data_IF_771392015455
#
_entry.id   IF_771392015455
#
_cell.length_a   1.000
_cell.length_b   1.000
_cell.length_c   1.000
_cell.angle_alpha   90.00
_cell.angle_beta   90.00
_cell.angle_gamma   90.00
#
_symmetry.space_group_name_H-M   'P 1'
#
loop_
_entity.id
_entity.type
_entity.pdbx_description
1 polymer ?
#
# COMPACT_ATOMS: atom_id res chain seq x y z
N UNK A 1 -1.86 1.30 1.90
CA UNK A 1 -1.91 -0.13 2.15
C UNK A 1 -0.77 -1.39 1.64
N UNK A 2 -0.70 -2.28 2.53
CA UNK A 2 0.22 -3.06 1.83
C UNK A 2 -0.32 -4.43 2.09
N UNK A 3 0.61 -5.41 1.28
CA UNK A 3 0.37 -6.70 1.43
C UNK A 3 0.95 -7.58 2.43
N UNK A 4 0.58 -8.06 3.20
CA UNK A 4 1.15 -9.21 4.70
C UNK A 4 2.69 -9.25 4.34
N UNK A 5 3.14 -9.85 2.94
CA UNK A 5 4.44 -9.57 2.53
C UNK A 5 5.51 -8.36 2.58
N UNK A 6 4.62 -7.27 1.85
CA UNK A 6 5.15 -5.99 1.81
C UNK A 6 5.71 -5.57 3.46
N UNK A 7 4.44 -5.46 4.17
CA UNK A 7 4.55 -4.85 5.63
C UNK A 7 5.36 -5.51 6.18
N UNK A 8 5.94 -6.58 6.42
CA UNK A 8 6.73 -7.09 7.19
C UNK A 8 8.21 -6.92 6.38
N UNK A 9 8.65 -7.12 4.83
CA UNK A 9 9.78 -6.25 4.30
C UNK A 9 9.89 -5.36 4.64
N UNK A 10 9.17 -3.84 4.63
CA UNK A 10 8.82 -2.65 4.56
C UNK A 10 9.18 -1.75 5.83
N UNK A 11 8.76 -2.99 6.88
CA UNK A 11 9.38 -2.74 8.09
C UNK A 11 10.34 -2.50 8.55
N UNK A 12 11.42 -3.49 7.67
CA UNK A 12 13.22 -3.59 8.68
C UNK A 12 13.85 -3.00 7.46
N UNK A 13 13.30 -2.46 6.64
CA UNK A 13 13.54 -1.55 5.56
C UNK A 13 14.15 0.28 6.25
N UNK A 14 15.16 0.67 6.14
CA UNK A 14 15.49 2.04 6.33
C UNK A 14 14.24 2.92 5.68
N UNK A 15 14.17 3.77 6.40
CA UNK A 15 13.51 5.05 6.05
C UNK A 15 11.88 4.64 5.99
N UNK A 16 11.16 3.57 6.23
CA UNK A 16 10.05 2.88 6.29
C UNK A 16 9.77 2.70 7.88
N UNK A 17 8.59 2.73 7.85
CA UNK A 17 7.45 2.37 9.52
C UNK A 17 6.63 2.02 9.58
N UNK A 18 6.37 1.29 10.03
CA UNK A 18 4.36 1.16 10.49
C UNK A 18 3.69 2.24 10.47
N UNK A 19 2.99 2.11 10.05
CA UNK A 19 1.95 3.91 9.79
C UNK A 19 1.53 4.31 11.31
N UNK A 20 1.68 5.48 11.52
CA UNK A 20 1.28 5.81 13.23
C UNK A 20 -0.26 5.40 12.83
N UNK A 21 -1.03 5.16 13.94
CA UNK A 21 -2.72 5.13 13.69
C UNK A 21 -3.15 4.06 13.40
N UNK A 22 -2.87 3.43 12.01
CA UNK A 22 -3.21 2.71 11.32
C UNK A 22 -2.95 1.12 11.69
N UNK A 23 -1.53 1.11 11.65
CA UNK A 23 -1.02 0.49 11.80
C UNK A 23 -1.03 -0.39 13.24
N UNK A 24 -0.92 0.50 14.39
CA UNK A 24 -1.70 0.16 15.93
C UNK A 24 -3.07 -0.22 16.00
N UNK A 25 -3.86 0.10 14.97
CA UNK A 25 -5.08 -0.64 14.91
C UNK A 25 -5.14 -2.19 14.47
N UNK A 26 -4.23 -2.83 14.23
CA UNK A 26 -4.40 -4.16 13.23
C UNK A 26 -3.94 -3.80 12.01
N UNK A 27 -4.08 -2.80 11.03
CA UNK A 27 -4.08 -2.29 9.49
C UNK A 27 -2.64 -2.86 9.36
N UNK A 28 -2.11 -3.19 7.82
CA UNK A 28 -0.95 -3.19 7.14
C UNK A 28 -1.30 -1.99 6.70
N UNK A 29 -0.49 -1.03 6.95
CA UNK A 29 -0.05 0.14 6.16
C UNK A 29 1.29 0.45 7.25
N UNK A 30 1.90 0.69 5.78
CA UNK A 30 3.27 1.24 5.93
C UNK A 30 3.49 2.71 6.01
N UNK A 31 4.20 3.38 5.88
CA UNK A 31 4.95 5.01 5.92
C UNK A 31 6.56 5.09 5.78
N UNK A 32 6.82 5.64 4.43
CA UNK A 32 8.16 6.36 4.32
C UNK A 32 7.71 7.35 4.93
N UNK A 33 9.31 7.53 5.44
CA UNK A 33 8.98 8.79 5.97
C UNK A 33 10.67 9.46 6.20
N UNK A 34 11.85 8.80 5.23
CA UNK A 34 12.57 9.50 5.14
C UNK A 34 13.02 8.61 3.66
N UNK A 35 12.80 8.95 2.62
CA UNK A 35 13.16 8.81 1.33
C UNK A 35 14.39 9.34 0.47
N UNK A 36 15.22 8.39 -0.06
CA UNK A 36 16.20 9.45 -0.59
C UNK A 36 15.49 9.48 -2.46
N UNK A 37 15.38 10.67 -3.06
CA UNK A 37 15.09 10.71 -4.53
C UNK A 37 15.27 10.38 -5.61
N UNK A 38 15.94 8.87 -5.33
CA UNK A 38 15.86 7.81 -6.35
C UNK A 38 15.09 7.02 -6.19
N UNK A 39 14.22 6.93 -5.16
CA UNK A 39 13.02 5.82 -5.14
C UNK A 39 11.55 5.85 -5.64
N UNK A 40 11.95 6.82 -7.13
CA UNK A 40 10.65 7.02 -7.24
C UNK A 40 9.70 5.78 -8.13
N UNK A 41 10.48 5.01 -8.53
CA UNK A 41 9.76 3.80 -9.65
C UNK A 41 9.65 3.17 -8.28
N UNK A 42 9.70 2.89 -7.39
CA UNK A 42 9.86 1.70 -5.89
C UNK A 42 8.40 2.46 -5.32
N UNK A 43 8.41 3.79 -5.15
CA UNK A 43 7.54 3.85 -4.40
C UNK A 43 5.83 4.24 -5.28
N UNK A 44 6.14 4.29 -6.76
CA UNK A 44 5.13 3.88 -7.47
C UNK A 44 4.72 2.73 -7.63
N UNK A 45 5.92 2.02 -7.55
CA UNK A 45 4.93 0.40 -7.57
C UNK A 45 3.84 -0.07 -5.93
N UNK A 46 4.40 0.88 -4.94
CA UNK A 46 3.64 0.07 -3.68
C UNK A 46 2.41 0.93 -3.64
N UNK A 47 2.63 2.17 -4.23
CA UNK A 47 1.64 3.38 -4.45
C UNK A 47 0.21 2.46 -5.73
N UNK A 48 0.80 1.95 -6.54
CA UNK A 48 -0.37 1.09 -7.72
C UNK A 48 -0.24 -0.29 -6.98
N UNK A 49 0.48 -0.99 -6.39
CA UNK A 49 -0.09 -2.29 -5.45
C UNK A 49 -1.14 -1.69 -4.08
N UNK A 50 -1.16 -0.61 -3.29
CA UNK A 50 -1.63 -0.39 -2.39
C UNK A 50 -3.32 0.09 -2.93
N UNK A 51 -3.48 0.45 -4.15
CA UNK A 51 -4.55 0.94 -4.86
C UNK A 51 -4.95 -0.34 -5.75
N UNK A 52 -4.56 -0.86 -5.89
CA UNK A 52 -5.18 -2.57 -6.62
C UNK A 52 -5.77 -3.07 -5.30
N UNK A 53 -4.89 -3.31 -3.65
CA UNK A 53 -5.18 -4.37 -2.37
C UNK A 53 -6.74 -3.17 -2.39
N UNK A 54 -6.50 -1.72 -1.93
CA UNK A 54 -7.66 -0.74 -1.76
C UNK A 54 -9.25 -1.28 -2.36
N UNK A 55 -8.91 -1.34 -3.99
CA UNK A 55 -10.22 -1.31 -4.81
C UNK A 55 -10.82 -2.87 -4.35
N UNK A 56 -9.99 -3.87 -3.92
CA UNK A 56 -10.91 -5.39 -4.06
C UNK A 56 -11.68 -5.08 -2.95
N UNK A 57 -11.18 -4.27 -2.02
CA UNK A 57 -12.27 -4.08 -0.99
C UNK A 57 -13.87 -3.66 -1.20
N UNK A 58 -13.85 -2.82 -3.03
CA UNK A 58 -15.22 -2.34 -3.05
C UNK A 58 -16.17 -3.28 -3.39
N UNK A 59 -16.90 -2.90 -3.21
CA UNK A 59 -18.65 -4.03 -4.54
C UNK A 59 -17.83 -4.08 -5.55
N UNK A 60 -18.27 -5.29 -5.88
CA UNK A 60 -18.37 -5.70 -7.31
C UNK A 60 -19.12 -4.86 -8.70
N UNK A 61 -19.67 -4.18 -7.77
CA UNK A 61 -20.72 -3.18 -8.41
C UNK A 61 -19.70 -1.53 -8.68
N UNK A 62 -19.22 -1.21 -7.66
CA UNK A 62 -18.65 -0.15 -7.58
C UNK A 62 -17.45 -0.38 -9.06
N UNK A 63 -16.50 -1.34 -8.36
CA UNK A 63 -15.63 -2.09 -9.20
C UNK A 63 -15.56 -1.73 -10.78
N UNK A 64 -16.73 -2.38 -11.19
CA UNK A 64 -17.37 -2.11 -12.57
C UNK A 64 -17.52 -0.57 -12.76
N UNK A 65 -18.71 0.18 -12.40
CA UNK A 65 -18.60 1.40 -12.51
C UNK A 65 -16.99 2.21 -12.56
N UNK A 66 -16.31 2.41 -11.71
CA UNK A 66 -14.80 2.41 -11.69
C UNK A 66 -13.82 1.99 -12.52
N UNK A 67 -14.04 0.91 -13.51
CA UNK A 67 -13.41 0.17 -14.26
C UNK A 67 -12.16 -0.29 -13.75
N UNK A 68 -12.24 -0.67 -12.48
CA UNK A 68 -11.68 -1.20 -11.51
C UNK A 68 -11.32 -3.17 -11.74
N UNK A 69 -10.49 -3.87 -11.62
CA UNK A 69 -10.35 -5.36 -11.27
C UNK A 69 -11.41 -6.13 -12.12
N UNK A 70 -11.49 -5.85 -13.78
CA UNK A 70 -12.30 -6.20 -14.91
C UNK A 70 -12.18 -7.61 -15.23
N UNK A 71 -10.35 -8.16 -15.02
CA UNK A 71 -10.16 -9.23 -15.13
C UNK A 71 -10.74 -10.50 -14.99
#
# INVERSE_FOLDING_TARGET
KTSESDFLFLSDEPGYRPAPYLASRGMMWIQQYDAPDTEDDELIYYIEESHHIVSLGLTRKKQKELDLNQN
#
